data_IF_489870687478
#
_entry.id   IF_489870687478
#
_cell.length_a   1.000
_cell.length_b   1.000
_cell.length_c   1.000
_cell.angle_alpha   90.00
_cell.angle_beta   90.00
_cell.angle_gamma   90.00
#
_symmetry.space_group_name_H-M   'P 1'
#
loop_
_entity.id
_entity.type
_entity.pdbx_description
1 polymer ?
#
# COMPACT_ATOMS: atom_id res chain seq x y z
N UNK A 1 -13.86 17.03 -4.42
CA UNK A 1 -14.03 16.48 -5.45
C UNK A 1 -13.70 14.53 -5.37
N UNK A 2 -14.64 13.83 -4.85
CA UNK A 2 -14.25 12.58 -4.63
C UNK A 2 -14.02 11.81 -6.41
N UNK A 3 -13.02 10.92 -5.92
CA UNK A 3 -11.98 9.99 -7.26
C UNK A 3 -13.20 9.54 -7.81
N UNK A 4 -12.84 9.11 -9.14
CA UNK A 4 -14.37 8.16 -9.88
C UNK A 4 -14.53 6.73 -9.06
N UNK A 5 -13.47 6.24 -8.57
CA UNK A 5 -13.39 5.43 -7.42
C UNK A 5 -14.77 5.38 -6.19
N UNK A 6 -14.28 6.28 -5.63
CA UNK A 6 -15.09 6.80 -4.74
C UNK A 6 -16.25 7.07 -4.75
N UNK A 7 -16.80 7.26 -5.96
CA UNK A 7 -18.30 8.17 -6.49
C UNK A 7 -18.75 6.72 -7.04
N UNK A 8 -17.96 5.61 -8.21
CA UNK A 8 -18.58 4.32 -7.77
C UNK A 8 -19.08 3.66 -7.22
N UNK A 9 -18.10 3.18 -6.13
CA UNK A 9 -18.28 3.12 -5.00
C UNK A 9 -19.68 3.65 -4.02
N UNK A 10 -19.63 5.03 -4.02
CA UNK A 10 -21.06 5.40 -3.46
C UNK A 10 -22.43 4.95 -4.19
N UNK A 11 -22.23 4.73 -5.75
CA UNK A 11 -23.02 4.49 -6.23
C UNK A 11 -23.47 3.28 -5.82
N UNK A 12 -22.56 2.52 -5.72
CA UNK A 12 -22.64 0.75 -5.25
C UNK A 12 -23.57 0.80 -3.58
N UNK A 13 -22.87 1.57 -2.62
CA UNK A 13 -23.62 1.59 -1.35
C UNK A 13 -24.79 2.08 -1.31
N UNK A 14 -25.41 3.02 -2.24
CA UNK A 14 -26.63 3.48 -2.13
C UNK A 14 -27.92 2.81 -2.64
N UNK A 15 -27.63 1.96 -3.97
CA UNK A 15 -28.44 1.23 -4.42
C UNK A 15 -28.32 -0.28 -3.88
N UNK A 16 -27.36 -1.13 -3.60
CA UNK A 16 -27.49 -2.31 -3.12
C UNK A 16 -27.29 -2.22 -1.27
N UNK A 17 -28.03 -3.27 -0.97
CA UNK A 17 -27.45 -3.94 0.67
C UNK A 17 -26.20 -4.21 0.93
N UNK A 18 -25.54 -4.34 2.13
CA UNK A 18 -24.37 -5.18 2.36
C UNK A 18 -24.21 -6.35 1.79
N UNK A 19 -24.99 -6.78 1.93
CA UNK A 19 -25.61 -8.37 1.65
C UNK A 19 -25.12 -8.81 0.35
N UNK A 20 -25.70 -7.98 -0.54
CA UNK A 20 -26.17 -8.25 -1.79
C UNK A 20 -24.61 -7.84 -2.52
N UNK A 21 -23.92 -6.42 -1.50
CA UNK A 21 -22.42 -5.92 -2.03
C UNK A 21 -21.23 -7.70 -1.68
N UNK A 22 -21.49 -7.40 -0.29
CA UNK A 22 -20.46 -8.58 0.09
C UNK A 22 -20.65 -9.80 -0.61
N UNK A 23 -22.00 -10.48 -0.76
CA UNK A 23 -22.51 -11.80 -1.34
C UNK A 23 -22.22 -11.56 -2.89
N UNK A 24 -23.22 -11.09 -3.96
CA UNK A 24 -23.05 -11.23 -4.93
C UNK A 24 -22.46 -10.19 -5.49
N UNK A 25 -22.18 -9.46 -5.28
CA UNK A 25 -20.78 -8.42 -5.85
C UNK A 25 -19.50 -9.05 -5.95
N UNK A 26 -19.12 -9.27 -4.81
CA UNK A 26 -18.17 -10.21 -4.40
C UNK A 26 -17.62 -11.34 -5.71
N UNK A 27 -18.89 -12.19 -5.63
CA UNK A 27 -19.01 -13.44 -6.53
C UNK A 27 -19.04 -13.26 -7.92
N UNK A 28 -19.96 -11.82 -7.88
CA UNK A 28 -19.33 -11.82 -9.52
C UNK A 28 -18.11 -10.88 -10.05
N UNK A 29 -17.31 -10.28 -9.02
CA UNK A 29 -16.41 -9.63 -9.16
C UNK A 29 -15.18 -10.66 -9.38
N UNK A 30 -14.90 -11.68 -8.33
CA UNK A 30 -14.42 -13.35 -8.31
C UNK A 30 -14.60 -13.71 -9.73
N UNK A 31 -15.64 -13.77 -10.45
CA UNK A 31 -15.74 -15.19 -11.53
C UNK A 31 -15.51 -14.31 -12.88
N UNK A 32 -15.75 -13.08 -12.63
CA UNK A 32 -15.28 -12.20 -13.75
C UNK A 32 -13.68 -12.32 -13.77
N UNK A 33 -13.03 -11.70 -12.90
CA UNK A 33 -11.74 -11.63 -12.66
C UNK A 33 -11.00 -13.00 -13.03
N UNK A 34 -11.62 -14.00 -12.28
CA UNK A 34 -11.27 -15.70 -12.52
C UNK A 34 -11.06 -16.04 -14.13
N UNK A 35 -12.42 -16.12 -14.74
CA UNK A 35 -12.57 -16.73 -15.39
C UNK A 35 -11.90 -15.79 -17.43
N UNK A 36 -11.64 -14.21 -16.85
CA UNK A 36 -11.43 -13.84 -17.87
C UNK A 36 -9.68 -13.31 -18.03
N UNK A 37 -9.19 -13.71 -16.74
CA UNK A 37 -7.55 -14.14 -16.51
C UNK A 37 -7.78 -15.46 -17.19
N UNK A 38 -8.27 -16.70 -17.50
CA UNK A 38 -8.10 -18.27 -17.76
C UNK A 38 -7.89 -18.09 -19.57
N UNK A 39 -8.82 -17.07 -19.97
CA UNK A 39 -9.20 -17.05 -21.54
C UNK A 39 -7.77 -16.18 -22.72
N UNK A 40 -7.03 -15.99 -22.20
CA UNK A 40 -5.93 -15.89 -23.16
C UNK A 40 -5.04 -16.95 -23.00
N UNK A 41 -5.16 -17.89 -22.02
CA UNK A 41 -4.39 -19.29 -21.79
C UNK A 41 -4.99 -20.08 -22.94
N UNK A 42 -6.53 -20.34 -22.90
CA UNK A 42 -7.74 -21.17 -23.67
C UNK A 42 -7.00 -20.61 -24.98
N UNK A 43 -7.26 -19.47 -25.50
CA UNK A 43 -6.95 -19.02 -26.66
C UNK A 43 -5.79 -19.84 -27.47
N UNK A 44 -4.41 -19.23 -26.45
CA UNK A 44 -2.95 -19.85 -26.69
C UNK A 44 -3.24 -21.83 -27.28
N UNK A 45 -3.78 -22.12 -26.19
CA UNK A 45 -3.66 -23.78 -25.99
C UNK A 45 -4.17 -23.95 -27.44
N UNK A 46 -5.80 -23.66 -27.84
CA UNK A 46 -6.48 -23.93 -28.69
C UNK A 46 -5.53 -23.80 -29.90
N UNK A 47 -5.09 -22.73 -30.12
CA UNK A 47 -4.34 -21.78 -31.41
C UNK A 47 -2.83 -22.56 -31.46
N UNK A 48 -2.81 -23.50 -30.72
CA UNK A 48 -1.02 -23.90 -30.62
C UNK A 48 -0.11 -23.03 -30.50
N UNK A 49 -0.56 -22.11 -30.13
CA UNK A 49 0.38 -20.31 -29.88
C UNK A 49 1.51 -20.93 -28.78
N UNK A 50 2.46 -20.48 -28.79
CA UNK A 50 3.98 -21.04 -27.56
C UNK A 50 3.68 -22.25 -27.04
N UNK A 51 3.30 -23.48 -28.34
CA UNK A 51 3.65 -24.75 -27.82
C UNK A 51 4.96 -25.01 -26.91
N UNK A 52 5.74 -24.30 -27.73
CA UNK A 52 7.30 -24.88 -27.16
C UNK A 52 7.50 -24.96 -25.96
N UNK A 53 6.75 -23.87 -25.38
CA UNK A 53 6.61 -23.39 -23.73
C UNK A 53 6.01 -24.04 -22.85
N UNK A 54 4.83 -25.48 -23.30
CA UNK A 54 3.84 -25.67 -22.85
C UNK A 54 4.86 -26.66 -21.82
N UNK A 55 4.66 -26.74 -20.75
CA UNK A 55 5.03 -27.98 -19.42
C UNK A 55 4.90 -29.18 -19.53
N UNK A 56 3.26 -29.12 -19.99
CA UNK A 56 2.68 -30.57 -19.45
C UNK A 56 2.65 -31.39 -21.41
N UNK A 57 3.25 -32.48 -20.70
CA UNK A 57 3.50 -33.41 -22.30
C UNK A 57 1.88 -33.71 -22.89
N UNK A 58 0.98 -33.64 -21.98
CA UNK A 58 -0.07 -34.32 -21.78
C UNK A 58 -1.50 -33.05 -22.78
N UNK A 59 -1.64 -33.45 -24.22
CA UNK A 59 -2.47 -32.76 -24.78
C UNK A 59 -3.99 -32.33 -24.23
N UNK A 60 -4.30 -31.65 -23.58
CA UNK A 60 -5.91 -31.23 -23.13
C UNK A 60 -6.54 -31.02 -24.19
N UNK A 61 -7.66 -32.01 -24.85
CA UNK A 61 -8.52 -31.75 -25.98
C UNK A 61 -9.54 -30.75 -25.96
N UNK A 62 -10.15 -30.15 -26.76
CA UNK A 62 -11.30 -28.99 -26.49
C UNK A 62 -12.38 -29.43 -25.37
N UNK A 63 -12.91 -30.78 -26.11
CA UNK A 63 -13.59 -31.65 -25.39
C UNK A 63 -13.64 -31.83 -23.75
N UNK A 64 -12.41 -32.02 -23.61
CA UNK A 64 -12.16 -32.32 -21.90
C UNK A 64 -11.70 -30.53 -21.39
N UNK A 65 -11.11 -29.88 -22.43
CA UNK A 65 -11.46 -28.42 -21.44
C UNK A 65 -13.04 -27.98 -21.59
N UNK A 66 -13.53 -28.21 -21.96
CA UNK A 66 -14.81 -27.30 -22.21
C UNK A 66 -15.61 -28.29 -20.57
N UNK A 67 -15.56 -29.63 -20.53
CA UNK A 67 -15.85 -30.53 -19.27
C UNK A 67 -15.43 -29.94 -18.13
N UNK A 68 -14.15 -29.68 -18.30
CA UNK A 68 -13.32 -29.06 -17.06
C UNK A 68 -14.12 -27.76 -16.80
N UNK A 69 -14.04 -26.52 -17.78
CA UNK A 69 -14.81 -25.31 -17.32
C UNK A 69 -16.19 -25.67 -17.22
N UNK A 70 -17.20 -26.63 -17.60
CA UNK A 70 -18.17 -26.89 -16.80
C UNK A 70 -18.29 -27.11 -15.72
N UNK A 71 -17.54 -28.14 -15.17
CA UNK A 71 -17.25 -28.65 -13.52
C UNK A 71 -17.02 -27.53 -12.68
N UNK A 72 -15.98 -26.46 -13.03
CA UNK A 72 -15.44 -25.48 -12.62
C UNK A 72 -16.56 -24.71 -12.43
N UNK A 73 -17.72 -24.41 -13.28
CA UNK A 73 -18.79 -23.21 -12.78
C UNK A 73 -19.71 -24.07 -12.58
N UNK A 74 -19.77 -24.84 -12.65
CA UNK A 74 -21.16 -25.35 -11.31
C UNK A 74 -20.42 -26.08 -9.90
N UNK A 75 -19.25 -25.89 -9.67
CA UNK A 75 -18.33 -25.91 -8.35
C UNK A 75 -18.37 -24.90 -7.99
N UNK A 76 -17.96 -23.09 -8.90
CA UNK A 76 -17.97 -21.93 -8.24
C UNK A 76 -19.67 -21.30 -8.08
N UNK A 77 -20.45 -21.87 -8.69
CA UNK A 77 -22.08 -21.38 -8.32
C UNK A 77 -22.71 -22.62 -7.18
N UNK A 78 -22.30 -23.80 -7.03
CA UNK A 78 -22.95 -24.58 -6.25
C UNK A 78 -22.13 -24.54 -4.53
N UNK A 79 -20.97 -24.40 -4.84
CA UNK A 79 -19.72 -24.33 -3.57
C UNK A 79 -19.50 -23.10 -3.03
N UNK A 80 -19.02 -22.36 -4.04
CA UNK A 80 -18.50 -20.80 -3.60
C UNK A 80 -19.51 -19.60 -3.38
N UNK A 81 -20.41 -19.65 -4.17
CA UNK A 81 -21.49 -18.95 -4.00
C UNK A 81 -21.87 -18.93 -2.78
N UNK A 82 -22.76 -20.53 -2.28
CA UNK A 82 -23.37 -20.70 -0.66
C UNK A 82 -22.14 -20.38 0.01
N UNK A 83 -20.95 -20.89 -0.13
CA UNK A 83 -19.87 -20.51 0.64
C UNK A 83 -20.14 -19.15 1.46
N UNK A 84 -19.95 -18.11 0.51
CA UNK A 84 -19.84 -16.83 0.26
C UNK A 84 -21.20 -16.19 0.98
N UNK A 85 -22.30 -16.69 1.05
CA UNK A 85 -23.65 -16.57 1.43
C UNK A 85 -23.49 -16.39 2.88
N UNK A 86 -23.21 -17.79 3.23
CA UNK A 86 -23.19 -18.84 4.41
C UNK A 86 -22.15 -17.63 5.50
N UNK A 87 -20.87 -17.18 4.74
CA UNK A 87 -20.29 -16.64 5.46
C UNK A 87 -20.35 -15.14 6.20
N UNK A 88 -21.73 -14.49 5.21
CA UNK A 88 -21.51 -13.31 5.53
C UNK A 88 -22.34 -12.56 7.16
N UNK A 89 -22.37 -13.59 7.62
CA UNK A 89 -23.13 -13.41 8.96
C UNK A 89 -21.43 -13.35 10.11
N UNK A 90 -20.72 -14.18 9.79
CA UNK A 90 -19.55 -13.96 10.32
C UNK A 90 -18.54 -12.89 9.69
N UNK A 91 -18.37 -12.61 8.98
CA UNK A 91 -17.58 -11.25 8.83
C UNK A 91 -18.35 -10.01 9.10
N UNK A 92 -20.08 -9.86 9.07
CA UNK A 92 -20.61 -8.85 9.92
C UNK A 92 -20.37 -8.94 11.51
N UNK A 93 -19.98 -9.78 12.00
CA UNK A 93 -19.98 -10.02 13.23
C UNK A 93 -18.16 -9.38 13.32
N UNK A 94 -17.34 -9.87 12.84
CA UNK A 94 -15.68 -9.14 13.04
C UNK A 94 -15.54 -7.58 11.95
N UNK A 95 -17.20 -6.83 12.01
CA UNK A 95 -16.94 -5.54 11.70
C UNK A 95 -16.49 -5.32 10.20
N UNK A 96 -17.13 -5.98 9.15
CA UNK A 96 -16.84 -5.88 7.91
C UNK A 96 -17.92 -4.70 7.96
N UNK A 97 -17.34 -3.47 6.71
CA UNK A 97 -18.26 -2.05 6.33
C UNK A 97 -17.73 -1.46 5.13
N UNK A 98 -18.98 -1.74 4.59
CA UNK A 98 -19.47 -1.13 2.99
C UNK A 98 -19.19 0.77 3.03
N UNK A 99 -19.57 1.43 4.14
CA UNK A 99 -19.39 2.59 4.00
C UNK A 99 -17.98 3.54 3.88
N UNK A 100 -18.13 4.30 3.16
CA UNK A 100 -16.85 5.33 3.14
C UNK A 100 -16.46 5.82 4.15
N UNK A 101 -15.15 6.27 4.24
CA UNK A 101 -14.46 6.43 3.04
C UNK A 101 -13.80 4.94 3.14
N UNK A 102 -13.32 4.87 1.57
CA UNK A 102 -12.59 3.33 0.81
C UNK A 102 -11.25 3.54 2.09
N UNK A 103 -10.78 2.57 2.27
CA UNK A 103 -9.49 2.45 3.10
C UNK A 103 -8.54 3.08 2.61
N UNK A 104 -8.10 4.27 3.12
CA UNK A 104 -7.01 5.19 3.11
C UNK A 104 -5.57 4.14 2.95
N UNK A 105 -4.68 4.22 2.15
CA UNK A 105 -3.48 3.43 1.89
C UNK A 105 -2.54 4.31 2.79
N UNK A 106 -3.40 5.46 3.11
CA UNK A 106 -2.79 6.45 3.94
C UNK A 106 -2.94 5.18 5.71
N UNK A 107 -1.75 4.97 6.20
CA UNK A 107 -1.38 5.31 7.87
C UNK A 107 -1.13 6.01 8.30
N UNK A 108 -1.93 6.85 8.99
CA UNK A 108 -1.13 8.11 9.84
C UNK A 108 -0.01 7.30 10.68
N UNK A 109 1.20 7.90 10.36
CA UNK A 109 2.59 6.89 10.89
C UNK A 109 2.61 7.10 12.26
N UNK A 110 2.47 5.77 12.90
CA UNK A 110 3.26 5.48 14.29
C UNK A 110 4.79 4.79 14.16
N UNK A 111 5.10 4.50 15.36
CA UNK A 111 6.28 3.65 15.14
C UNK A 111 6.94 2.48 14.69
N UNK A 112 5.35 1.66 14.96
CA UNK A 112 5.32 0.32 14.45
C UNK A 112 4.61 0.29 12.83
N UNK A 113 4.45 0.61 12.60
CA UNK A 113 4.05 1.12 10.93
C UNK A 113 4.72 1.68 10.07
N UNK A 114 5.93 1.88 10.73
CA UNK A 114 7.40 2.57 10.30
C UNK A 114 7.78 2.01 8.93
N UNK A 115 7.55 0.44 8.64
CA UNK A 115 7.62 -0.35 7.58
C UNK A 115 6.81 -0.71 6.57
N UNK A 116 5.65 0.00 7.11
CA UNK A 116 4.52 -0.27 6.49
C UNK A 116 4.69 0.94 5.22
N UNK A 117 4.89 0.40 4.24
CA UNK A 117 5.28 1.48 2.85
C UNK A 117 5.05 0.75 2.01
N UNK A 118 4.97 1.97 0.65
CA UNK A 118 4.83 1.56 -1.03
C UNK A 118 5.95 0.72 -0.88
N UNK A 119 5.59 -0.52 -1.78
CA UNK A 119 6.72 -1.53 -2.45
C UNK A 119 8.06 -0.90 -2.87
N UNK A 120 8.00 -0.18 -3.30
CA UNK A 120 9.61 0.92 -4.29
C UNK A 120 9.54 1.31 -3.57
N UNK A 121 9.19 2.32 -2.45
CA UNK A 121 9.44 2.87 -1.34
C UNK A 121 10.33 1.93 -0.58
N UNK A 122 10.46 0.64 -0.40
CA UNK A 122 10.93 -0.37 0.41
C UNK A 122 11.87 -0.50 -0.46
N UNK A 123 12.02 -0.83 -1.54
CA UNK A 123 13.19 -1.09 -2.59
C UNK A 123 14.33 -0.37 -2.14
N UNK A 124 13.78 1.30 -2.56
CA UNK A 124 14.58 2.02 -2.64
C UNK A 124 16.06 2.65 -1.61
N UNK A 125 14.74 2.78 -0.46
CA UNK A 125 15.32 2.37 1.33
C UNK A 125 15.79 1.53 1.14
N UNK A 126 15.48 0.50 0.76
CA UNK A 126 16.39 -1.18 1.64
C UNK A 126 18.37 -1.36 0.32
N UNK A 127 18.14 -0.75 -0.78
CA UNK A 127 19.10 -0.51 -1.53
C UNK A 127 19.84 0.53 -1.13
N UNK A 128 19.58 1.64 -0.28
CA UNK A 128 20.16 2.85 0.02
C UNK A 128 20.97 2.93 1.21
N UNK A 129 20.28 1.84 1.88
CA UNK A 129 20.59 0.95 3.06
C UNK A 129 22.10 0.34 3.50
N UNK A 130 22.30 -0.86 2.15
CA UNK A 130 22.70 -1.50 2.18
C UNK A 130 24.08 -1.54 1.34
N UNK A 131 24.02 -0.07 0.28
CA UNK A 131 24.97 -0.29 -0.71
C UNK A 131 26.40 0.45 -0.20
N UNK A 132 26.10 1.05 1.16
CA UNK A 132 27.12 1.68 2.30
C UNK A 132 28.04 0.59 2.65
N UNK A 133 27.10 -0.72 3.43
CA UNK A 133 28.12 -1.67 3.68
C UNK A 133 28.41 -2.68 2.76
N UNK A 134 27.97 -2.81 2.01
CA UNK A 134 28.55 -3.37 0.46
C UNK A 134 29.33 -3.09 -0.18
N UNK A 135 29.39 -2.11 -0.29
CA UNK A 135 31.41 -1.22 -0.71
C UNK A 135 32.61 -1.30 0.19
N UNK A 136 32.13 -1.06 1.35
CA UNK A 136 33.31 -1.46 2.66
C UNK A 136 33.59 -2.42 3.02
N UNK A 137 32.31 -3.76 3.12
CA UNK A 137 32.59 -4.74 3.39
C UNK A 137 33.17 -5.23 4.65
N UNK A 138 32.08 -4.40 5.77
CA UNK A 138 32.74 -3.78 7.26
C UNK A 138 32.39 -5.48 8.09
N UNK A 139 32.96 -5.48 9.10
CA UNK A 139 32.66 -6.78 9.92
C UNK A 139 31.57 -6.79 10.78
N UNK A 140 30.38 -7.93 10.57
CA UNK A 140 29.51 -8.75 10.50
C UNK A 140 28.93 -7.86 11.85
N UNK A 141 29.47 -7.61 12.96
CA UNK A 141 29.09 -6.86 14.10
C UNK A 141 28.88 -5.17 13.80
N UNK A 142 30.07 -4.53 12.98
CA UNK A 142 29.65 -3.38 12.80
C UNK A 142 28.31 -2.83 11.93
N UNK A 143 28.06 -4.11 10.94
CA UNK A 143 26.84 -4.38 10.04
C UNK A 143 25.52 -4.48 11.02
N UNK A 144 25.57 -4.81 12.09
CA UNK A 144 24.29 -5.49 12.49
C UNK A 144 23.98 -4.10 13.00
N UNK A 145 25.39 -3.02 14.11
CA UNK A 145 25.30 -1.96 14.55
C UNK A 145 24.27 -0.99 13.69
N UNK A 146 24.94 -1.13 12.32
CA UNK A 146 24.36 -0.48 11.43
C UNK A 146 22.79 -0.45 11.26
N UNK A 147 22.51 -1.61 10.78
CA UNK A 147 21.22 -2.09 11.18
C UNK A 147 20.22 -1.66 11.85
N UNK A 148 20.80 -1.86 13.34
CA UNK A 148 20.06 -1.59 14.19
C UNK A 148 19.37 -0.04 14.27
N UNK A 149 20.76 1.01 14.48
CA UNK A 149 20.73 2.60 14.08
C UNK A 149 19.63 2.78 12.79
N UNK A 150 19.83 2.57 12.01
CA UNK A 150 18.97 2.25 10.47
C UNK A 150 17.42 2.24 11.38
N UNK A 151 16.70 0.83 11.74
CA UNK A 151 15.49 0.72 12.36
C UNK A 151 15.11 1.51 13.09
N UNK A 152 16.25 1.94 14.31
CA UNK A 152 16.00 3.05 15.59
C UNK A 152 15.44 4.57 14.68
N UNK A 153 16.59 4.97 13.76
CA UNK A 153 16.08 6.23 13.43
C UNK A 153 14.86 5.99 12.17
N UNK A 154 14.42 5.08 11.45
CA UNK A 154 13.07 5.25 10.94
C UNK A 154 11.71 4.73 12.15
N UNK A 155 12.15 4.04 12.83
CA UNK A 155 10.86 4.46 13.89
C UNK A 155 10.69 5.69 15.05
N UNK A 156 11.84 6.47 14.68
CA UNK A 156 11.62 7.98 15.35
C UNK A 156 11.15 8.88 14.39
N UNK A 157 11.77 8.25 12.86
CA UNK A 157 10.87 9.19 12.48
C UNK A 157 9.51 9.40 11.40
N UNK A 158 8.58 8.40 12.28
CA UNK A 158 7.80 7.54 12.36
C UNK A 158 6.99 7.69 13.47
N UNK A 159 7.51 7.87 14.34
CA UNK A 159 6.82 7.75 15.61
C UNK A 159 5.91 8.87 16.22
N UNK A 160 5.96 9.93 15.53
CA UNK A 160 4.58 11.26 15.75
C UNK A 160 5.05 11.67 16.74
N UNK A 161 5.88 11.31 17.41
CA UNK A 161 6.29 12.52 18.78
C UNK A 161 7.78 13.42 18.67
N UNK A 162 7.33 14.61 18.54
CA UNK A 162 8.79 15.51 18.84
C UNK A 162 8.84 15.74 20.61
N UNK A 163 10.17 14.85 20.95
CA UNK A 163 9.92 15.55 22.61
C UNK A 163 11.18 16.28 22.54
N UNK A 164 11.80 17.09 23.21
CA UNK A 164 12.61 18.09 23.56
C UNK A 164 14.22 17.28 23.35
N UNK A 165 14.22 15.68 23.80
CA UNK A 165 15.26 15.36 23.23
C UNK A 165 15.33 14.63 22.16
N UNK A 166 14.22 14.56 21.08
CA UNK A 166 14.72 13.61 20.07
C UNK A 166 15.91 14.63 19.24
N UNK A 167 16.47 13.52 18.14
CA UNK A 167 17.38 13.78 17.78
C UNK A 167 17.76 15.00 17.07
N UNK A 168 16.59 15.42 16.13
CA UNK A 168 16.40 16.40 15.66
C UNK A 168 16.18 17.79 16.02
N UNK A 169 16.39 17.79 17.32
CA UNK A 169 16.61 18.80 17.72
C UNK A 169 18.45 19.44 18.32
N UNK A 170 18.91 18.02 17.69
CA UNK A 170 20.32 18.96 18.19
C UNK A 170 21.35 18.56 17.12
N UNK A 171 20.65 17.62 15.67
CA UNK A 171 21.64 17.64 14.46
C UNK A 171 20.60 18.73 13.87
N UNK A 172 21.45 19.20 12.97
CA UNK A 172 20.44 20.63 12.30
C UNK A 172 20.34 19.91 10.99
N UNK A 173 20.84 18.71 10.54
CA UNK A 173 20.60 18.16 8.92
C UNK A 173 19.42 16.87 9.23
N UNK A 174 19.26 16.91 10.32
CA UNK A 174 17.86 15.94 10.67
C UNK A 174 16.70 15.71 10.97
N UNK A 175 15.51 16.02 10.38
CA UNK A 175 14.60 16.68 10.38
C UNK A 175 13.53 15.76 11.36
N UNK A 176 13.81 14.65 11.41
CA UNK A 176 13.06 13.95 12.60
C UNK A 176 11.37 13.31 12.32
N UNK A 177 10.83 13.25 13.37
CA UNK A 177 9.21 12.72 12.96
C UNK A 177 8.67 14.14 12.88
N UNK A 178 8.52 15.23 13.06
CA UNK A 178 8.09 16.57 12.48
C UNK A 178 7.78 17.16 11.14
N UNK A 179 9.50 16.83 10.48
CA UNK A 179 9.59 17.12 8.81
C UNK A 179 9.08 15.42 8.36
N UNK A 180 8.92 14.48 8.53
CA UNK A 180 8.55 13.06 8.40
C UNK A 180 6.98 13.22 8.04
N UNK A 181 6.36 13.71 9.31
CA UNK A 181 4.84 13.68 9.29
C UNK A 181 4.61 14.68 7.85
N UNK A 182 5.08 15.78 8.00
CA UNK A 182 4.58 16.96 6.67
C UNK A 182 4.78 15.79 5.63
N UNK A 183 5.66 15.06 5.35
CA UNK A 183 5.80 14.47 3.97
C UNK A 183 4.49 13.22 3.76
N UNK A 184 4.19 12.19 5.12
CA UNK A 184 2.83 11.81 5.24
C UNK A 184 1.80 12.03 4.77
N UNK A 185 1.62 13.72 5.20
CA UNK A 185 0.53 14.51 5.62
C UNK A 185 0.17 14.99 4.15
N UNK A 186 1.03 15.14 2.96
CA UNK A 186 0.72 15.71 1.53
C UNK A 186 1.06 14.39 0.50
N UNK A 187 -0.19 13.73 0.08
CA UNK A 187 0.82 12.80 -0.60
C UNK A 187 0.97 13.53 -1.65
N UNK A 188 1.44 12.46 -2.98
CA UNK A 188 1.62 12.44 -4.21
C UNK A 188 1.55 13.64 -4.98
N UNK A 189 0.17 14.48 -4.52
CA UNK A 189 -0.22 15.23 -5.61
C UNK A 189 0.50 17.10 -4.93
N UNK A 190 1.06 16.63 -4.07
CA UNK A 190 1.78 17.90 -3.18
C UNK A 190 3.44 17.77 -2.06
N UNK A 191 2.83 16.31 -2.33
CA UNK A 191 4.53 15.60 -2.16
C UNK A 191 5.32 16.50 -1.64
N UNK A 192 6.58 16.50 -0.78
CA UNK A 192 7.58 17.51 -0.52
C UNK A 192 8.34 16.60 0.74
N UNK A 193 9.59 17.16 1.04
CA UNK A 193 10.25 17.20 2.10
C UNK A 193 10.58 15.59 2.22
N UNK A 194 11.29 14.53 1.13
CA UNK A 194 11.98 13.57 0.32
C UNK A 194 12.67 12.89 1.39
N UNK A 195 13.82 13.84 2.16
CA UNK A 195 15.01 13.02 2.85
C UNK A 195 14.43 13.57 4.11
N UNK A 196 14.51 12.17 4.95
CA UNK A 196 14.49 11.51 5.68
C UNK A 196 15.76 12.60 6.99
N UNK A 197 16.91 12.31 6.55
CA UNK A 197 18.59 12.18 6.91
C UNK A 197 18.89 13.78 6.63
N UNK A 198 18.99 14.51 4.88
CA UNK A 198 19.56 14.92 4.59
C UNK A 198 18.80 16.12 4.51
N UNK A 199 18.32 16.54 5.06
CA UNK A 199 17.24 18.01 4.45
C UNK A 199 17.61 18.87 3.97
N UNK A 200 19.01 19.21 3.52
CA UNK A 200 19.35 20.15 2.90
C UNK A 200 18.90 19.72 1.44
N UNK A 201 19.06 18.70 0.67
CA UNK A 201 19.12 18.26 -0.62
C UNK A 201 17.16 18.17 -0.75
N UNK A 202 16.31 18.51 0.19
CA UNK A 202 14.37 19.17 0.22
C UNK A 202 14.88 20.81 -0.20
N UNK A 203 16.03 21.41 0.41
CA UNK A 203 16.26 22.47 0.29
C UNK A 203 16.79 23.56 -1.00
N UNK A 204 17.89 22.58 -1.64
CA UNK A 204 18.38 22.46 -2.65
C UNK A 204 17.43 22.32 -4.14
N UNK A 205 17.00 21.34 -3.66
CA UNK A 205 15.70 20.84 -5.27
C UNK A 205 13.98 21.62 -4.86
N UNK A 206 14.45 22.39 -4.16
CA UNK A 206 12.81 23.54 -3.43
C UNK A 206 11.48 22.54 -2.90
N UNK A 207 11.61 21.28 -2.54
CA UNK A 207 10.75 20.16 -2.34
C UNK A 207 10.39 20.65 -0.83
N UNK A 208 11.02 21.23 0.32
CA UNK A 208 10.57 21.52 1.05
C UNK A 208 9.29 23.09 1.80
N UNK A 209 9.84 23.23 0.68
CA UNK A 209 9.04 25.01 0.88
C UNK A 209 7.60 24.92 1.44
N UNK A 210 6.77 24.05 0.91
CA UNK A 210 5.55 23.61 1.50
C UNK A 210 5.30 23.65 3.21
N UNK A 211 6.58 22.87 3.85
CA UNK A 211 6.85 22.43 4.96
C UNK A 211 7.15 24.13 5.61
N UNK A 212 8.26 24.96 5.48
CA UNK A 212 8.64 26.23 5.48
C UNK A 212 7.28 26.67 5.73
N UNK A 213 6.62 26.81 5.05
CA UNK A 213 5.26 27.73 4.84
C UNK A 213 4.25 27.06 5.96
N UNK A 214 4.55 26.22 5.85
CA UNK A 214 3.26 25.58 7.48
C UNK A 214 3.99 26.02 8.72
N UNK A 215 4.86 25.54 8.77
CA UNK A 215 6.25 26.34 10.00
C UNK A 215 5.74 28.12 10.46
N UNK A 216 6.10 28.84 9.12
CA UNK A 216 5.93 30.04 9.52
C UNK A 216 4.23 30.51 9.76
N UNK A 217 3.50 29.80 9.16
CA UNK A 217 1.98 30.35 9.48
C UNK A 217 1.54 29.85 11.02
N UNK A 218 1.95 28.54 11.70
CA UNK A 218 2.01 28.24 13.20
C UNK A 218 2.61 28.99 13.88
N UNK A 219 4.06 29.75 13.71
CA UNK A 219 4.18 31.03 14.68
C UNK A 219 3.96 31.64 14.83
N UNK A 220 3.35 32.60 13.17
CA UNK A 220 1.96 33.51 13.13
C UNK A 220 0.99 33.32 14.13
N UNK A 221 0.46 32.45 14.10
CA UNK A 221 -0.69 31.95 15.33
C UNK A 221 -0.26 31.57 16.39
N UNK A 222 0.45 31.34 16.92
CA UNK A 222 1.09 31.12 18.64
C UNK A 222 0.84 32.41 18.76
N UNK A 223 2.00 33.21 18.24
CA UNK A 223 2.23 34.89 18.55
C UNK A 223 0.65 35.84 18.70
N UNK A 224 0.22 35.52 17.52
CA UNK A 224 -1.16 36.52 17.79
C UNK A 224 -1.89 35.62 18.98
N UNK A 225 -1.68 34.71 19.65
CA UNK A 225 -2.93 34.31 20.87
C UNK A 225 -2.52 34.56 21.96
N UNK A 226 -1.26 35.03 21.67
CA UNK A 226 -0.37 35.56 23.43
C UNK A 226 -0.35 37.15 23.28
N UNK A 227 -0.65 37.55 22.35
CA UNK A 227 -1.05 39.59 22.33
C UNK A 227 -2.47 39.64 22.79
#
# INVERSE_FOLDING_TARGET
MASLLESGWQYLVTHFSDFQLACIGSFILHESVFFLSGLPFIFLERGGYLSKYKIQAKNNPPEAQQKCITRLLLYHFCVNLPVMLLSYPVFRAMGMRSSLPLPSWYATPFGLTSEYAHPAEILFLGFATIVGPAITGPHLFTLWLWMVLRVLETVEAHCGYHFPWSPSNFFPLYGGSDFHDYHHRLLYTKSGNYSSTFMYMDWIFGTDRGYRTLKALKTVEVDGKKM
#
